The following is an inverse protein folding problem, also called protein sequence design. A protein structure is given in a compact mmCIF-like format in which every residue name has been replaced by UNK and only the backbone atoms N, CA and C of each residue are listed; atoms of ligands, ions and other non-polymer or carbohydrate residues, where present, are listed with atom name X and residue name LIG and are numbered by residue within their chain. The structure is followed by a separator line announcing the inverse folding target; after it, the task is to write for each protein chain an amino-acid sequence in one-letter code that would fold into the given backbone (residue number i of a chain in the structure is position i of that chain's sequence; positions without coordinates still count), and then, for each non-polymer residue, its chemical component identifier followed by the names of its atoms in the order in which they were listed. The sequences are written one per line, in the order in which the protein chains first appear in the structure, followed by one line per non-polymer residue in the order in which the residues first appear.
data_IF_791702263320
#
_entry.id   IF_791702263320
#
_cell.length_a   1.000
_cell.length_b   1.000
_cell.length_c   1.000
_cell.angle_alpha   90.00
_cell.angle_beta   90.00
_cell.angle_gamma   90.00
#
_symmetry.space_group_name_H-M   'P 1'
#
loop_
_entity.id
_entity.type
_entity.pdbx_description
1 polymer ?
2 non-polymer ?
3 non-polymer ?
4 non-polymer ?
5 non-polymer ?
6 water ?
#
# COMPACT_ATOMS: atom_id res chain seq x y z
N UNK A 1 -7.93 -16.45 -4.07
CA UNK A 1 -8.11 -16.65 -2.64
C UNK A 1 -7.75 -15.40 -1.86
N UNK A 2 -7.50 -15.61 -0.58
CA UNK A 2 -7.14 -14.53 0.35
C UNK A 2 -5.88 -13.79 -0.09
N UNK A 3 -4.78 -14.48 -0.41
CA UNK A 3 -3.53 -13.78 -0.77
C UNK A 3 -3.74 -12.95 -2.05
N UNK A 4 -4.44 -13.50 -3.03
CA UNK A 4 -4.61 -12.76 -4.28
C UNK A 4 -5.43 -11.53 -3.95
N UNK A 5 -6.41 -11.66 -3.05
CA UNK A 5 -7.32 -10.55 -2.67
C UNK A 5 -6.49 -9.41 -2.06
N UNK A 6 -5.45 -9.76 -1.30
CA UNK A 6 -4.54 -8.73 -0.72
C UNK A 6 -3.91 -7.98 -1.90
N UNK A 7 -3.46 -8.69 -2.93
CA UNK A 7 -2.79 -8.07 -4.11
C UNK A 7 -3.79 -7.19 -4.84
N UNK A 8 -5.00 -7.70 -5.10
CA UNK A 8 -6.08 -6.90 -5.73
C UNK A 8 -6.32 -5.59 -4.99
N UNK A 9 -6.55 -5.65 -3.69
CA UNK A 9 -6.85 -4.46 -2.86
C UNK A 9 -5.67 -3.50 -2.91
N UNK A 10 -4.46 -4.01 -2.71
CA UNK A 10 -3.25 -3.16 -2.78
C UNK A 10 -3.09 -2.51 -4.15
N UNK A 11 -3.57 -3.13 -5.23
CA UNK A 11 -3.42 -2.53 -6.58
C UNK A 11 -4.24 -1.25 -6.75
N UNK A 12 -5.23 -1.02 -5.92
CA UNK A 12 -6.04 0.24 -6.00
C UNK A 12 -6.46 0.62 -4.60
N UNK A 13 -5.50 0.68 -3.70
CA UNK A 13 -5.82 0.61 -2.25
C UNK A 13 -6.56 1.89 -1.79
N UNK A 14 -6.16 3.05 -2.27
CA UNK A 14 -6.84 4.32 -1.89
C UNK A 14 -8.35 4.14 -2.15
N UNK A 15 -8.72 3.70 -3.35
CA UNK A 15 -10.12 3.59 -3.79
C UNK A 15 -10.84 2.55 -2.91
N UNK A 16 -10.30 1.35 -2.77
CA UNK A 16 -10.93 0.27 -1.98
C UNK A 16 -11.07 0.70 -0.52
N UNK A 17 -10.04 1.31 0.04
CA UNK A 17 -10.03 1.74 1.44
C UNK A 17 -11.18 2.74 1.67
N UNK A 18 -11.32 3.74 0.79
CA UNK A 18 -12.36 4.77 0.96
C UNK A 18 -13.73 4.11 0.78
N UNK A 19 -13.89 3.29 -0.24
CA UNK A 19 -15.19 2.66 -0.55
C UNK A 19 -15.59 1.72 0.58
N UNK A 20 -14.69 0.89 1.08
CA UNK A 20 -15.03 -0.01 2.20
C UNK A 20 -15.29 0.76 3.49
N UNK A 21 -14.49 1.78 3.79
CA UNK A 21 -14.70 2.56 5.03
C UNK A 21 -16.05 3.30 4.94
N UNK A 22 -16.39 3.81 3.75
CA UNK A 22 -17.70 4.51 3.59
C UNK A 22 -18.83 3.50 3.77
N UNK A 23 -18.67 2.28 3.25
CA UNK A 23 -19.68 1.22 3.44
C UNK A 23 -19.86 0.97 4.94
N UNK A 24 -18.77 0.96 5.70
CA UNK A 24 -18.77 0.76 7.17
C UNK A 24 -19.53 1.92 7.83
N UNK A 25 -19.16 3.18 7.57
CA UNK A 25 -19.79 4.34 8.25
C UNK A 25 -21.27 4.46 7.86
N UNK A 26 -21.68 4.07 6.65
CA UNK A 26 -23.09 4.22 6.21
C UNK A 26 -23.92 3.06 6.80
N UNK A 27 -23.36 1.86 6.90
CA UNK A 27 -24.05 0.71 7.50
C UNK A 27 -24.24 0.94 9.01
N UNK A 28 -23.28 1.55 9.67
CA UNK A 28 -23.25 1.73 11.14
C UNK A 28 -23.03 3.21 11.44
N UNK A 29 -24.05 4.05 11.17
CA UNK A 29 -23.92 5.49 11.32
C UNK A 29 -23.39 5.95 12.69
N UNK A 30 -23.73 5.18 13.75
CA UNK A 30 -23.31 5.45 15.15
C UNK A 30 -21.79 5.38 15.29
N UNK A 31 -21.07 4.71 14.38
CA UNK A 31 -19.58 4.59 14.37
C UNK A 31 -18.95 5.92 13.98
N UNK A 32 -19.71 6.86 13.40
CA UNK A 32 -19.22 8.24 13.13
C UNK A 32 -18.87 8.91 14.47
N UNK A 33 -19.32 8.39 15.62
CA UNK A 33 -19.01 9.02 16.94
C UNK A 33 -17.47 8.98 17.19
N UNK A 34 -16.77 7.95 16.71
CA UNK A 34 -15.29 7.82 16.86
C UNK A 34 -14.55 8.79 15.93
N UNK A 35 -15.24 9.32 14.91
CA UNK A 35 -14.70 10.27 13.90
C UNK A 35 -15.73 11.38 13.80
N UNK A 36 -15.74 12.26 14.81
CA UNK A 36 -16.74 13.38 14.96
C UNK A 36 -16.69 14.31 13.74
N UNK A 37 -15.51 14.50 13.13
CA UNK A 37 -15.23 15.42 11.99
C UNK A 37 -15.80 14.86 10.66
N UNK A 38 -16.34 13.64 10.68
CA UNK A 38 -16.97 13.01 9.48
C UNK A 38 -18.50 13.19 9.49
N UNK A 39 -19.06 13.64 10.59
CA UNK A 39 -20.54 13.84 10.74
C UNK A 39 -21.03 14.89 9.76
N UNK A 40 -22.24 14.69 9.18
CA UNK A 40 -22.97 15.67 8.38
C UNK A 40 -22.33 15.89 7.02
N UNK A 41 -21.58 14.91 6.53
CA UNK A 41 -20.88 15.02 5.23
C UNK A 41 -21.18 13.81 4.36
N UNK A 42 -21.55 14.10 3.12
CA UNK A 42 -21.85 13.08 2.08
C UNK A 42 -20.55 12.33 1.77
N UNK A 43 -20.67 11.15 1.18
CA UNK A 43 -19.48 10.41 0.71
C UNK A 43 -18.50 11.30 -0.07
N UNK A 44 -18.97 12.05 -1.08
CA UNK A 44 -18.08 12.89 -1.94
C UNK A 44 -17.38 13.97 -1.08
N UNK A 45 -18.10 14.52 -0.08
CA UNK A 45 -17.48 15.51 0.83
C UNK A 45 -16.32 14.81 1.57
N UNK A 46 -16.56 13.65 2.16
CA UNK A 46 -15.49 12.92 2.91
C UNK A 46 -14.32 12.63 1.98
N UNK A 47 -14.54 12.19 0.75
CA UNK A 47 -13.42 11.86 -0.18
C UNK A 47 -12.61 13.09 -0.62
N UNK A 48 -13.14 14.29 -0.46
CA UNK A 48 -12.46 15.56 -0.79
C UNK A 48 -11.52 15.95 0.34
N UNK A 49 -11.81 15.45 1.56
CA UNK A 49 -11.11 15.85 2.81
C UNK A 49 -9.77 15.11 2.92
N UNK A 50 -8.73 15.84 3.34
CA UNK A 50 -7.35 15.34 3.60
C UNK A 50 -7.33 14.21 4.64
N UNK A 51 -7.79 14.46 5.87
CA UNK A 51 -7.67 13.48 6.97
C UNK A 51 -8.35 12.19 6.49
N UNK A 52 -9.43 12.33 5.73
CA UNK A 52 -10.22 11.14 5.35
C UNK A 52 -9.39 10.22 4.46
N UNK A 53 -8.88 10.74 3.36
CA UNK A 53 -8.20 9.86 2.40
C UNK A 53 -6.92 9.32 3.02
N UNK A 54 -6.17 10.17 3.71
CA UNK A 54 -4.83 9.81 4.28
C UNK A 54 -5.00 8.75 5.37
N UNK A 55 -5.90 9.01 6.32
CA UNK A 55 -6.19 8.16 7.50
C UNK A 55 -6.77 6.81 7.02
N UNK A 56 -7.79 6.82 6.16
CA UNK A 56 -8.40 5.55 5.69
C UNK A 56 -7.35 4.72 4.96
N UNK A 57 -6.52 5.35 4.15
CA UNK A 57 -5.51 4.59 3.39
C UNK A 57 -4.51 4.00 4.38
N UNK A 58 -4.09 4.75 5.40
CA UNK A 58 -3.15 4.22 6.42
C UNK A 58 -3.77 3.05 7.18
N UNK A 59 -5.08 3.10 7.45
CA UNK A 59 -5.77 1.97 8.11
C UNK A 59 -5.59 0.74 7.22
N UNK A 60 -5.84 0.88 5.91
CA UNK A 60 -5.88 -0.30 5.02
C UNK A 60 -4.45 -0.71 4.68
N UNK A 61 -3.50 0.22 4.67
CA UNK A 61 -2.08 -0.18 4.48
C UNK A 61 -1.72 -1.22 5.57
N UNK A 62 -2.03 -0.88 6.81
CA UNK A 62 -1.76 -1.78 7.95
C UNK A 62 -2.64 -3.01 7.89
N UNK A 63 -3.93 -2.86 7.54
CA UNK A 63 -4.82 -4.03 7.53
C UNK A 63 -4.24 -5.05 6.56
N UNK A 64 -3.78 -4.60 5.39
CA UNK A 64 -3.23 -5.54 4.38
C UNK A 64 -1.94 -6.19 4.87
N UNK A 65 -1.11 -5.47 5.65
CA UNK A 65 0.11 -6.06 6.23
C UNK A 65 -0.29 -7.16 7.22
N UNK A 66 -1.27 -6.89 8.05
CA UNK A 66 -1.78 -7.87 9.05
C UNK A 66 -2.33 -9.10 8.33
N UNK A 67 -3.13 -8.90 7.28
CA UNK A 67 -3.65 -9.96 6.40
C UNK A 67 -2.48 -10.75 5.81
N UNK A 68 -1.46 -10.07 5.32
CA UNK A 68 -0.33 -10.69 4.59
C UNK A 68 0.54 -11.52 5.55
N UNK A 69 0.65 -11.08 6.78
CA UNK A 69 1.43 -11.81 7.83
C UNK A 69 0.65 -12.98 8.44
N UNK A 70 -0.67 -13.08 8.21
CA UNK A 70 -1.54 -14.15 8.74
C UNK A 70 -1.17 -15.52 8.17
N UNK A 71 -1.44 -16.56 8.94
CA UNK A 71 -1.44 -17.96 8.41
C UNK A 71 -2.88 -18.44 8.45
N UNK A 72 -3.40 -18.89 7.33
CA UNK A 72 -4.77 -19.46 7.22
C UNK A 72 -5.77 -18.47 7.85
N UNK A 73 -5.59 -17.17 7.60
CA UNK A 73 -6.52 -16.11 8.02
C UNK A 73 -6.42 -15.89 9.54
N UNK A 74 -5.33 -16.36 10.15
CA UNK A 74 -5.13 -16.15 11.62
C UNK A 74 -4.00 -15.16 11.77
N UNK A 75 -4.28 -13.96 12.30
CA UNK A 75 -3.28 -12.90 12.39
C UNK A 75 -2.24 -13.23 13.45
N UNK A 76 -1.07 -12.58 13.34
CA UNK A 76 -0.02 -12.69 14.38
C UNK A 76 -0.55 -12.07 15.66
N UNK A 77 -0.23 -12.68 16.81
CA UNK A 77 -0.58 -12.08 18.11
C UNK A 77 0.08 -10.69 18.28
N UNK A 78 1.30 -10.53 17.79
CA UNK A 78 2.04 -9.24 17.79
C UNK A 78 1.26 -8.15 17.04
N UNK A 79 0.60 -8.49 15.92
CA UNK A 79 -0.20 -7.49 15.15
C UNK A 79 -1.45 -7.12 15.96
N UNK A 80 -2.05 -8.12 16.63
CA UNK A 80 -3.23 -7.90 17.48
C UNK A 80 -2.87 -6.94 18.63
N UNK A 81 -1.74 -7.18 19.28
CA UNK A 81 -1.25 -6.38 20.43
C UNK A 81 -1.04 -4.93 19.96
N UNK A 82 -0.38 -4.74 18.81
CA UNK A 82 -0.15 -3.39 18.24
C UNK A 82 -1.50 -2.67 18.11
N UNK A 83 -2.47 -3.31 17.47
CA UNK A 83 -3.81 -2.71 17.24
C UNK A 83 -4.45 -2.31 18.57
N UNK A 84 -4.39 -3.17 19.61
CA UNK A 84 -5.01 -2.88 20.94
C UNK A 84 -4.25 -1.73 21.63
N UNK A 85 -2.92 -1.73 21.57
CA UNK A 85 -2.09 -0.75 22.33
C UNK A 85 -2.17 0.66 21.70
N UNK A 86 -2.32 0.74 20.39
CA UNK A 86 -2.26 2.05 19.69
C UNK A 86 -3.07 3.08 20.46
N UNK A 87 -2.50 4.25 20.79
CA UNK A 87 -3.20 5.38 21.47
C UNK A 87 -4.51 5.72 20.73
N UNK A 88 -4.47 5.69 19.39
CA UNK A 88 -5.59 5.98 18.46
C UNK A 88 -6.83 5.12 18.76
N UNK A 89 -6.62 3.91 19.28
CA UNK A 89 -7.70 2.90 19.53
C UNK A 89 -8.10 2.85 21.03
N UNK A 90 -7.60 3.74 21.89
CA UNK A 90 -7.90 3.68 23.34
C UNK A 90 -9.42 3.56 23.55
N UNK A 91 -10.21 4.33 22.82
CA UNK A 91 -11.69 4.28 22.89
C UNK A 91 -12.29 2.89 22.65
N UNK A 92 -11.76 2.10 21.72
CA UNK A 92 -12.54 1.10 20.93
C UNK A 92 -12.81 -0.23 21.67
N UNK A 93 -13.85 -0.96 21.23
CA UNK A 93 -14.13 -2.35 21.66
C UNK A 93 -14.13 -3.26 20.43
N UNK A 94 -14.17 -4.55 20.64
CA UNK A 94 -14.10 -5.52 19.52
C UNK A 94 -15.27 -5.29 18.57
N UNK A 95 -16.41 -4.76 19.06
CA UNK A 95 -17.61 -4.52 18.24
C UNK A 95 -17.27 -3.57 17.10
N UNK A 96 -16.41 -2.57 17.36
CA UNK A 96 -16.02 -1.61 16.31
C UNK A 96 -15.37 -2.39 15.17
N UNK A 97 -14.49 -3.33 15.49
CA UNK A 97 -13.75 -4.12 14.48
C UNK A 97 -14.70 -5.11 13.83
N UNK A 98 -15.56 -5.77 14.63
CA UNK A 98 -16.69 -6.63 14.16
C UNK A 98 -17.30 -5.94 12.94
N UNK A 99 -17.84 -4.75 13.17
CA UNK A 99 -18.71 -4.02 12.22
C UNK A 99 -17.92 -3.66 10.98
N UNK A 100 -16.64 -3.28 11.15
CA UNK A 100 -15.81 -2.92 9.98
C UNK A 100 -15.73 -4.17 9.11
N UNK A 101 -15.57 -5.35 9.70
CA UNK A 101 -15.35 -6.53 8.84
C UNK A 101 -16.67 -7.04 8.28
N UNK A 102 -17.78 -6.84 8.97
CA UNK A 102 -19.10 -7.17 8.36
C UNK A 102 -19.27 -6.33 7.09
N UNK A 103 -18.97 -5.04 7.17
CA UNK A 103 -19.10 -4.13 6.01
C UNK A 103 -18.15 -4.55 4.90
N UNK A 104 -16.90 -4.86 5.23
CA UNK A 104 -15.91 -5.28 4.22
C UNK A 104 -16.41 -6.55 3.52
N UNK A 105 -16.87 -7.54 4.28
CA UNK A 105 -17.34 -8.80 3.67
C UNK A 105 -18.54 -8.53 2.75
N UNK A 106 -19.52 -7.74 3.23
CA UNK A 106 -20.70 -7.35 2.42
C UNK A 106 -20.22 -6.66 1.14
N UNK A 107 -19.30 -5.69 1.27
CA UNK A 107 -18.76 -4.98 0.09
C UNK A 107 -18.23 -5.98 -0.93
N UNK A 108 -17.46 -6.96 -0.46
CA UNK A 108 -16.85 -7.95 -1.37
C UNK A 108 -17.96 -8.80 -2.02
N UNK A 109 -18.94 -9.23 -1.24
CA UNK A 109 -20.07 -10.06 -1.74
C UNK A 109 -20.81 -9.31 -2.85
N UNK A 110 -20.99 -7.98 -2.70
CA UNK A 110 -21.77 -7.13 -3.62
C UNK A 110 -20.95 -6.75 -4.85
N UNK A 111 -19.63 -6.94 -4.81
CA UNK A 111 -18.71 -6.42 -5.85
C UNK A 111 -18.87 -7.26 -7.12
N UNK A 112 -18.46 -6.76 -8.26
CA UNK A 112 -18.50 -7.72 -9.39
C UNK A 112 -17.48 -8.88 -9.33
N UNK A 113 -16.65 -8.96 -8.29
CA UNK A 113 -15.30 -9.61 -8.35
C UNK A 113 -15.18 -10.86 -7.50
N UNK A 114 -14.25 -11.75 -7.86
CA UNK A 114 -14.11 -13.09 -7.25
C UNK A 114 -13.28 -12.98 -5.95
N UNK A 115 -13.59 -12.00 -5.11
CA UNK A 115 -13.03 -11.95 -3.72
C UNK A 115 -13.41 -13.24 -2.99
N UNK A 116 -12.51 -13.71 -2.14
CA UNK A 116 -12.75 -14.89 -1.27
C UNK A 116 -13.41 -14.35 0.00
N UNK A 117 -14.70 -14.01 -0.08
CA UNK A 117 -15.39 -13.29 1.02
C UNK A 117 -15.41 -14.17 2.28
N UNK A 118 -15.46 -15.48 2.13
CA UNK A 118 -15.47 -16.43 3.29
C UNK A 118 -14.18 -16.28 4.09
N UNK A 119 -13.05 -16.18 3.42
CA UNK A 119 -11.70 -16.02 4.02
C UNK A 119 -11.66 -14.66 4.76
N UNK A 120 -12.15 -13.57 4.15
CA UNK A 120 -12.18 -12.28 4.87
C UNK A 120 -13.07 -12.35 6.13
N UNK A 121 -14.19 -13.07 6.09
CA UNK A 121 -15.11 -13.17 7.24
C UNK A 121 -14.41 -13.91 8.35
N UNK A 122 -13.67 -14.99 8.03
CA UNK A 122 -12.86 -15.76 9.02
C UNK A 122 -11.71 -14.90 9.54
N UNK A 123 -11.05 -14.16 8.66
CA UNK A 123 -9.99 -13.22 9.07
C UNK A 123 -10.56 -12.21 10.09
N UNK A 124 -11.72 -11.63 9.80
CA UNK A 124 -12.37 -10.66 10.73
C UNK A 124 -12.63 -11.29 12.07
N UNK A 125 -13.28 -12.46 12.07
CA UNK A 125 -13.56 -13.26 13.31
C UNK A 125 -12.27 -13.51 14.09
N UNK A 126 -11.23 -14.02 13.40
CA UNK A 126 -9.94 -14.39 14.03
C UNK A 126 -9.25 -13.15 14.57
N UNK A 127 -9.38 -12.01 13.89
CA UNK A 127 -8.75 -10.76 14.38
C UNK A 127 -9.51 -10.29 15.63
N UNK A 128 -10.83 -10.38 15.62
CA UNK A 128 -11.62 -9.99 16.80
C UNK A 128 -11.18 -10.88 17.96
N UNK A 129 -11.08 -12.19 17.76
CA UNK A 129 -10.63 -13.17 18.79
C UNK A 129 -9.24 -12.78 19.30
N UNK A 130 -8.33 -12.45 18.39
CA UNK A 130 -6.94 -12.09 18.75
C UNK A 130 -6.95 -10.76 19.53
N UNK A 131 -7.82 -9.81 19.16
CA UNK A 131 -7.89 -8.50 19.86
C UNK A 131 -8.40 -8.72 21.30
N UNK A 132 -9.49 -9.48 21.47
CA UNK A 132 -10.01 -9.91 22.80
C UNK A 132 -8.87 -10.50 23.63
N UNK A 133 -8.16 -11.48 23.05
CA UNK A 133 -7.04 -12.20 23.71
C UNK A 133 -5.94 -11.23 24.11
N UNK A 134 -5.69 -10.19 23.30
CA UNK A 134 -4.63 -9.19 23.58
C UNK A 134 -5.14 -8.08 24.52
N UNK A 135 -6.42 -8.02 24.91
CA UNK A 135 -6.94 -7.16 26.02
C UNK A 135 -7.94 -6.09 25.64
N UNK A 136 -8.45 -6.06 24.41
CA UNK A 136 -9.59 -5.20 24.07
C UNK A 136 -10.89 -5.79 24.64
N UNK A 137 -11.73 -4.93 25.23
CA UNK A 137 -13.05 -5.29 25.81
C UNK A 137 -14.12 -5.40 24.72
N UNK B 1 16.03 -4.77 8.56
CA UNK B 1 16.63 -5.04 7.25
C UNK B 1 15.62 -4.84 6.14
N UNK B 2 15.85 -5.52 5.01
CA UNK B 2 15.07 -5.31 3.78
C UNK B 2 13.62 -5.71 3.97
N UNK B 3 13.31 -6.82 4.66
CA UNK B 3 11.89 -7.19 4.89
C UNK B 3 11.19 -6.11 5.73
N UNK B 4 11.82 -5.62 6.80
CA UNK B 4 11.19 -4.61 7.64
C UNK B 4 11.04 -3.33 6.80
N UNK B 5 12.01 -3.02 5.96
CA UNK B 5 11.94 -1.82 5.08
C UNK B 5 10.69 -1.90 4.19
N UNK B 6 10.45 -3.07 3.63
CA UNK B 6 9.20 -3.24 2.83
C UNK B 6 7.99 -2.91 3.72
N UNK B 7 7.96 -3.38 4.96
CA UNK B 7 6.82 -3.09 5.86
C UNK B 7 6.73 -1.59 6.17
N UNK B 8 7.85 -0.97 6.45
CA UNK B 8 7.90 0.50 6.70
C UNK B 8 7.32 1.26 5.50
N UNK B 9 7.78 0.96 4.32
CA UNK B 9 7.35 1.69 3.09
C UNK B 9 5.85 1.44 2.87
N UNK B 10 5.43 0.17 2.94
CA UNK B 10 4.00 -0.19 2.78
C UNK B 10 3.12 0.55 3.79
N UNK B 11 3.61 0.86 5.02
CA UNK B 11 2.79 1.46 6.07
C UNK B 11 2.35 2.84 5.69
N UNK B 12 3.12 3.50 4.85
CA UNK B 12 2.83 4.87 4.41
C UNK B 12 3.21 5.01 2.94
N UNK B 13 2.67 4.11 2.13
CA UNK B 13 3.22 3.87 0.79
C UNK B 13 3.01 5.12 -0.07
N UNK B 14 1.85 5.77 0.03
CA UNK B 14 1.52 6.97 -0.80
C UNK B 14 2.58 8.06 -0.57
N UNK B 15 2.98 8.28 0.69
CA UNK B 15 3.91 9.37 1.10
C UNK B 15 5.31 9.02 0.62
N UNK B 16 5.78 7.81 0.94
CA UNK B 16 7.13 7.38 0.50
C UNK B 16 7.20 7.39 -1.02
N UNK B 17 6.17 6.88 -1.70
CA UNK B 17 6.22 6.71 -3.16
C UNK B 17 6.36 8.13 -3.77
N UNK B 18 5.53 9.09 -3.35
CA UNK B 18 5.65 10.48 -3.88
C UNK B 18 7.04 11.07 -3.57
N UNK B 19 7.50 10.93 -2.33
CA UNK B 19 8.75 11.56 -1.87
C UNK B 19 9.92 10.99 -2.66
N UNK B 20 9.96 9.69 -2.85
CA UNK B 20 11.08 9.05 -3.57
C UNK B 20 11.01 9.42 -5.05
N UNK B 21 9.82 9.37 -5.64
CA UNK B 21 9.67 9.63 -7.09
C UNK B 21 10.10 11.09 -7.35
N UNK B 22 9.70 11.98 -6.48
CA UNK B 22 10.02 13.43 -6.61
C UNK B 22 11.54 13.57 -6.49
N UNK B 23 12.18 12.81 -5.61
CA UNK B 23 13.66 12.84 -5.46
C UNK B 23 14.29 12.40 -6.79
N UNK B 24 13.75 11.33 -7.40
CA UNK B 24 14.14 10.82 -8.73
C UNK B 24 14.03 11.92 -9.80
N UNK B 25 12.88 12.56 -9.91
CA UNK B 25 12.59 13.50 -11.03
C UNK B 25 13.45 14.75 -10.86
N UNK B 26 13.66 15.16 -9.62
CA UNK B 26 14.49 16.35 -9.30
C UNK B 26 15.97 16.04 -9.55
N UNK B 27 16.44 14.82 -9.24
CA UNK B 27 17.88 14.51 -9.44
C UNK B 27 18.18 14.37 -10.94
N UNK B 28 17.24 13.88 -11.71
CA UNK B 28 17.36 13.51 -13.15
C UNK B 28 16.22 14.18 -13.90
N UNK B 29 16.31 15.50 -14.08
CA UNK B 29 15.21 16.23 -14.70
C UNK B 29 14.87 15.78 -16.15
N UNK B 30 15.81 15.24 -16.92
CA UNK B 30 15.51 14.71 -18.28
C UNK B 30 14.51 13.56 -18.20
N UNK B 31 14.45 12.83 -17.08
CA UNK B 31 13.51 11.71 -16.89
C UNK B 31 12.07 12.21 -16.89
N UNK B 32 11.84 13.51 -16.65
CA UNK B 32 10.47 14.08 -16.53
C UNK B 32 9.74 13.99 -17.87
N UNK B 33 10.48 13.82 -18.98
CA UNK B 33 9.92 13.63 -20.37
C UNK B 33 8.99 12.44 -20.49
N UNK B 34 9.39 11.31 -19.90
CA UNK B 34 8.55 10.10 -19.74
C UNK B 34 7.18 10.46 -19.15
N UNK B 35 7.05 11.64 -18.52
CA UNK B 35 5.85 12.07 -17.78
C UNK B 35 5.51 13.50 -18.21
N UNK B 36 5.14 13.65 -19.48
CA UNK B 36 4.93 14.99 -20.10
C UNK B 36 3.89 15.82 -19.32
N UNK B 37 2.97 15.19 -18.57
CA UNK B 37 1.93 15.89 -17.76
C UNK B 37 2.52 16.42 -16.43
N UNK B 38 3.80 16.16 -16.13
CA UNK B 38 4.42 16.59 -14.84
C UNK B 38 5.38 17.77 -15.05
N UNK B 39 5.63 18.12 -16.28
CA UNK B 39 6.52 19.24 -16.65
C UNK B 39 5.96 20.56 -16.12
N UNK B 40 6.84 21.43 -15.62
CA UNK B 40 6.48 22.82 -15.31
C UNK B 40 5.70 22.89 -14.02
N UNK B 41 5.75 21.84 -13.20
CA UNK B 41 5.00 21.75 -11.93
C UNK B 41 6.00 21.55 -10.81
N UNK B 42 5.82 22.26 -9.70
CA UNK B 42 6.65 22.10 -8.49
C UNK B 42 6.25 20.80 -7.81
N UNK B 43 6.97 20.42 -6.77
CA UNK B 43 6.61 19.22 -5.98
C UNK B 43 5.20 19.34 -5.36
N UNK B 44 4.82 20.51 -4.84
CA UNK B 44 3.46 20.67 -4.25
C UNK B 44 2.41 20.78 -5.37
N UNK B 45 2.75 21.24 -6.59
CA UNK B 45 1.82 21.20 -7.76
C UNK B 45 1.46 19.74 -8.02
N UNK B 46 2.44 18.84 -7.93
CA UNK B 46 2.28 17.42 -8.30
C UNK B 46 1.54 16.68 -7.18
N UNK B 47 1.91 16.93 -5.93
CA UNK B 47 1.35 16.26 -4.73
C UNK B 47 -0.11 16.67 -4.57
N UNK B 48 -0.57 17.70 -5.28
CA UNK B 48 -2.01 18.14 -5.28
C UNK B 48 -2.79 17.31 -6.30
N UNK B 49 -2.10 16.63 -7.24
CA UNK B 49 -2.77 16.06 -8.45
C UNK B 49 -3.15 14.60 -8.20
N UNK B 50 -4.41 14.29 -8.52
CA UNK B 50 -5.00 12.94 -8.61
C UNK B 50 -3.98 11.92 -9.09
N UNK B 51 -3.72 11.89 -10.41
CA UNK B 51 -3.06 10.74 -11.07
C UNK B 51 -1.61 10.69 -10.57
N UNK B 52 -1.03 11.79 -10.08
CA UNK B 52 0.38 11.77 -9.61
C UNK B 52 0.49 10.80 -8.42
N UNK B 53 -0.31 11.07 -7.39
CA UNK B 53 -0.38 10.24 -6.17
C UNK B 53 -0.78 8.80 -6.51
N UNK B 54 -1.81 8.63 -7.33
CA UNK B 54 -2.29 7.27 -7.73
C UNK B 54 -1.21 6.56 -8.56
N UNK B 55 -0.69 7.23 -9.57
CA UNK B 55 0.28 6.60 -10.48
C UNK B 55 1.57 6.24 -9.68
N UNK B 56 2.04 7.08 -8.75
CA UNK B 56 3.32 6.85 -8.00
C UNK B 56 3.06 5.72 -6.98
N UNK B 57 1.90 5.74 -6.35
CA UNK B 57 1.66 4.64 -5.37
C UNK B 57 1.60 3.30 -6.13
N UNK B 58 1.00 3.25 -7.33
CA UNK B 58 0.86 1.95 -8.05
C UNK B 58 2.22 1.40 -8.49
N UNK B 59 3.13 2.29 -8.85
CA UNK B 59 4.53 1.93 -9.17
C UNK B 59 5.15 1.28 -7.93
N UNK B 60 5.04 1.94 -6.79
CA UNK B 60 5.73 1.52 -5.55
C UNK B 60 5.05 0.25 -5.03
N UNK B 61 3.74 0.12 -5.17
CA UNK B 61 3.06 -1.13 -4.77
C UNK B 61 3.71 -2.30 -5.52
N UNK B 62 3.78 -2.23 -6.85
CA UNK B 62 4.36 -3.33 -7.62
C UNK B 62 5.84 -3.48 -7.21
N UNK B 63 6.55 -2.37 -6.97
CA UNK B 63 7.99 -2.47 -6.55
C UNK B 63 8.05 -3.26 -5.23
N UNK B 64 7.18 -2.99 -4.29
CA UNK B 64 7.14 -3.72 -2.98
C UNK B 64 6.77 -5.19 -3.19
N UNK B 65 5.88 -5.52 -4.13
CA UNK B 65 5.49 -6.93 -4.45
C UNK B 65 6.74 -7.67 -4.95
N UNK B 66 7.48 -7.08 -5.89
CA UNK B 66 8.71 -7.67 -6.48
C UNK B 66 9.72 -7.84 -5.33
N UNK B 67 9.90 -6.80 -4.50
CA UNK B 67 10.88 -6.82 -3.42
C UNK B 67 10.51 -7.94 -2.43
N UNK B 68 9.24 -8.11 -2.13
CA UNK B 68 8.83 -9.12 -1.13
C UNK B 68 9.01 -10.54 -1.69
N UNK B 69 8.88 -10.72 -2.99
CA UNK B 69 8.99 -12.06 -3.63
C UNK B 69 10.47 -12.39 -3.88
N UNK B 70 11.35 -11.40 -3.81
CA UNK B 70 12.80 -11.62 -4.05
C UNK B 70 13.39 -12.52 -2.96
N UNK B 71 14.48 -13.22 -3.30
CA UNK B 71 15.27 -14.01 -2.32
C UNK B 71 16.63 -13.37 -2.24
N UNK B 72 17.08 -12.94 -1.05
CA UNK B 72 18.42 -12.31 -0.89
C UNK B 72 18.53 -11.15 -1.91
N UNK B 73 17.46 -10.39 -2.10
CA UNK B 73 17.45 -9.16 -2.93
C UNK B 73 17.60 -9.52 -4.42
N UNK B 74 17.31 -10.76 -4.78
CA UNK B 74 17.30 -11.19 -6.21
C UNK B 74 15.86 -11.41 -6.59
N UNK B 75 15.37 -10.59 -7.54
CA UNK B 75 13.98 -10.65 -7.94
C UNK B 75 13.79 -11.87 -8.82
N UNK B 76 12.56 -12.37 -8.87
CA UNK B 76 12.16 -13.45 -9.82
C UNK B 76 12.28 -12.94 -11.25
N UNK B 77 12.72 -13.80 -12.15
CA UNK B 77 12.77 -13.49 -13.58
C UNK B 77 11.34 -13.14 -14.05
N UNK B 78 10.33 -13.84 -13.52
CA UNK B 78 8.91 -13.61 -13.89
C UNK B 78 8.58 -12.13 -13.72
N UNK B 79 8.94 -11.54 -12.58
CA UNK B 79 8.60 -10.13 -12.23
C UNK B 79 9.37 -9.15 -13.13
N UNK B 80 10.66 -9.45 -13.35
CA UNK B 80 11.49 -8.71 -14.32
C UNK B 80 10.74 -8.71 -15.66
N UNK B 81 10.26 -9.87 -16.12
CA UNK B 81 9.56 -10.02 -17.42
C UNK B 81 8.27 -9.17 -17.45
N UNK B 82 7.47 -9.22 -16.37
CA UNK B 82 6.29 -8.31 -16.23
C UNK B 82 6.75 -6.85 -16.47
N UNK B 83 7.76 -6.39 -15.78
CA UNK B 83 8.16 -4.96 -15.90
C UNK B 83 8.60 -4.68 -17.35
N UNK B 84 9.28 -5.60 -18.01
CA UNK B 84 9.78 -5.35 -19.39
C UNK B 84 8.61 -5.27 -20.36
N UNK B 85 7.58 -6.12 -20.15
CA UNK B 85 6.47 -6.40 -21.09
C UNK B 85 5.33 -5.39 -20.92
N UNK B 86 5.31 -4.63 -19.82
CA UNK B 86 4.27 -3.59 -19.59
C UNK B 86 4.33 -2.57 -20.73
N UNK B 87 3.19 -2.33 -21.38
CA UNK B 87 2.98 -1.35 -22.47
C UNK B 87 3.58 0.01 -22.05
N UNK B 88 3.30 0.40 -20.80
CA UNK B 88 3.76 1.69 -20.21
C UNK B 88 5.29 1.77 -20.15
N UNK B 89 6.00 0.64 -20.27
CA UNK B 89 7.48 0.61 -20.24
C UNK B 89 8.05 0.43 -21.66
N UNK B 90 7.21 0.50 -22.71
CA UNK B 90 7.63 0.33 -24.12
C UNK B 90 8.88 1.17 -24.43
N UNK B 91 8.90 2.44 -23.98
CA UNK B 91 10.00 3.37 -24.31
C UNK B 91 11.36 3.06 -23.64
N UNK B 92 11.38 2.31 -22.51
CA UNK B 92 12.43 2.42 -21.44
C UNK B 92 13.66 1.54 -21.64
N UNK B 93 14.79 1.98 -21.07
CA UNK B 93 16.06 1.20 -20.96
C UNK B 93 16.37 0.96 -19.48
N UNK B 94 17.30 0.05 -19.22
CA UNK B 94 17.76 -0.26 -17.85
C UNK B 94 18.16 1.07 -17.19
N UNK B 95 18.64 2.06 -17.98
CA UNK B 95 19.12 3.34 -17.42
C UNK B 95 18.07 4.04 -16.58
N UNK B 96 16.82 4.01 -17.05
CA UNK B 96 15.64 4.62 -16.40
C UNK B 96 15.54 4.07 -14.97
N UNK B 97 15.47 2.76 -14.83
CA UNK B 97 15.39 2.03 -13.53
C UNK B 97 16.64 2.23 -12.66
N UNK B 98 17.87 2.19 -13.21
CA UNK B 98 19.12 2.42 -12.43
C UNK B 98 19.00 3.77 -11.70
N UNK B 99 18.58 4.79 -12.43
CA UNK B 99 18.42 6.16 -11.86
C UNK B 99 17.36 6.19 -10.75
N UNK B 100 16.21 5.55 -10.96
CA UNK B 100 15.19 5.48 -9.90
C UNK B 100 15.79 4.86 -8.63
N UNK B 101 16.60 3.81 -8.79
CA UNK B 101 17.13 3.13 -7.59
C UNK B 101 18.26 3.94 -6.96
N UNK B 102 19.03 4.68 -7.75
CA UNK B 102 20.04 5.61 -7.19
C UNK B 102 19.30 6.58 -6.28
N UNK B 103 18.26 7.21 -6.80
CA UNK B 103 17.50 8.22 -6.03
C UNK B 103 16.94 7.56 -4.77
N UNK B 104 16.35 6.38 -4.89
CA UNK B 104 15.78 5.66 -3.73
C UNK B 104 16.86 5.40 -2.65
N UNK B 105 18.01 4.89 -3.04
CA UNK B 105 19.13 4.64 -2.09
C UNK B 105 19.59 5.95 -1.45
N UNK B 106 19.77 6.98 -2.25
CA UNK B 106 20.15 8.30 -1.71
C UNK B 106 19.08 8.80 -0.75
N UNK B 107 17.80 8.66 -1.09
CA UNK B 107 16.71 9.06 -0.17
C UNK B 107 16.85 8.33 1.17
N UNK B 108 17.10 7.02 1.09
CA UNK B 108 17.12 6.21 2.33
C UNK B 108 18.32 6.64 3.20
N UNK B 109 19.47 6.84 2.59
CA UNK B 109 20.69 7.24 3.35
C UNK B 109 20.44 8.59 4.03
N UNK B 110 19.69 9.47 3.41
CA UNK B 110 19.48 10.86 3.92
C UNK B 110 18.36 10.91 4.95
N UNK B 111 17.54 9.87 5.03
CA UNK B 111 16.34 9.89 5.91
C UNK B 111 16.80 9.74 7.36
N UNK B 112 15.95 10.06 8.31
CA UNK B 112 16.41 9.81 9.69
C UNK B 112 16.60 8.33 10.01
N UNK B 113 16.26 7.43 9.11
CA UNK B 113 15.75 6.10 9.53
C UNK B 113 16.75 5.00 9.18
N UNK B 114 16.64 3.89 9.87
CA UNK B 114 17.56 2.73 9.74
C UNK B 114 17.10 1.81 8.59
N UNK B 115 16.83 2.39 7.43
CA UNK B 115 16.68 1.62 6.18
C UNK B 115 17.94 0.81 5.93
N UNK B 116 17.80 -0.36 5.35
CA UNK B 116 18.98 -1.18 4.94
C UNK B 116 19.36 -0.74 3.53
N UNK B 117 19.97 0.46 3.39
CA UNK B 117 20.23 1.05 2.05
C UNK B 117 21.13 0.15 1.18
N UNK B 118 22.03 -0.64 1.75
CA UNK B 118 22.91 -1.50 0.90
C UNK B 118 22.07 -2.61 0.27
N UNK B 119 21.10 -3.15 0.99
CA UNK B 119 20.14 -4.15 0.46
C UNK B 119 19.34 -3.55 -0.70
N UNK B 120 18.83 -2.32 -0.54
CA UNK B 120 18.09 -1.64 -1.62
C UNK B 120 18.99 -1.37 -2.82
N UNK B 121 20.26 -1.05 -2.59
CA UNK B 121 21.24 -0.89 -3.68
C UNK B 121 21.39 -2.22 -4.44
N UNK B 122 21.63 -3.33 -3.75
CA UNK B 122 21.84 -4.61 -4.46
C UNK B 122 20.55 -5.06 -5.14
N UNK B 123 19.40 -4.79 -4.53
CA UNK B 123 18.09 -5.15 -5.12
C UNK B 123 17.99 -4.38 -6.45
N UNK B 124 18.25 -3.06 -6.43
CA UNK B 124 18.22 -2.25 -7.67
C UNK B 124 19.14 -2.79 -8.75
N UNK B 125 20.42 -3.10 -8.41
CA UNK B 125 21.41 -3.68 -9.38
C UNK B 125 20.84 -4.97 -9.94
N UNK B 126 20.38 -5.84 -9.04
CA UNK B 126 19.85 -7.17 -9.42
C UNK B 126 18.57 -7.03 -10.23
N UNK B 127 17.69 -6.03 -9.95
CA UNK B 127 16.49 -5.86 -10.79
C UNK B 127 16.91 -5.33 -12.16
N UNK B 128 17.85 -4.40 -12.22
CA UNK B 128 18.40 -3.91 -13.52
C UNK B 128 18.98 -5.08 -14.33
N UNK B 129 19.86 -5.88 -13.72
CA UNK B 129 20.41 -7.11 -14.37
C UNK B 129 19.25 -7.96 -14.92
N UNK B 130 18.28 -8.25 -14.06
CA UNK B 130 17.12 -9.09 -14.42
C UNK B 130 16.33 -8.47 -15.58
N UNK B 131 16.09 -7.15 -15.57
CA UNK B 131 15.34 -6.50 -16.68
C UNK B 131 16.10 -6.72 -17.99
N UNK B 132 17.42 -6.57 -17.96
CA UNK B 132 18.30 -6.88 -19.11
C UNK B 132 18.10 -8.34 -19.57
N UNK B 133 18.15 -9.28 -18.60
CA UNK B 133 18.00 -10.74 -18.80
C UNK B 133 16.60 -11.06 -19.38
N UNK B 134 15.57 -10.27 -19.03
CA UNK B 134 14.19 -10.45 -19.53
C UNK B 134 13.95 -9.60 -20.79
N UNK B 135 14.98 -8.92 -21.31
CA UNK B 135 14.96 -8.36 -22.69
C UNK B 135 15.09 -6.85 -22.81
N UNK B 136 15.20 -6.10 -21.72
CA UNK B 136 15.21 -4.61 -21.81
C UNK B 136 16.59 -4.14 -22.31
N UNK B 137 16.58 -3.18 -23.24
CA UNK B 137 17.81 -2.59 -23.83
C UNK B 137 18.44 -1.66 -22.79
X LIG C 1 -6.18 5.33 13.67
X LIG C 1 -5.21 1.00 11.71
X LIG C 1 -9.72 -0.45 12.82
X LIG C 1 -10.63 3.88 14.71
X LIG C 1 -5.56 4.28 13.00
X LIG C 1 -4.31 4.37 12.36
X LIG C 1 -4.02 3.17 11.80
X LIG C 1 -5.11 2.32 12.10
X LIG C 1 -2.75 2.83 11.04
X LIG C 1 -3.41 5.57 12.28
X LIG C 1 -3.65 6.34 10.96
X LIG C 1 -3.26 7.81 11.02
X LIG C 1 -3.16 8.45 9.95
X LIG C 1 -3.05 8.38 12.14
X LIG C 1 -6.38 0.24 11.86
X LIG C 1 -6.50 -1.10 11.33
X LIG C 1 -7.78 -1.52 11.61
X LIG C 1 -8.41 -0.40 12.34
X LIG C 1 -5.43 -1.85 10.59
X LIG C 1 -8.42 -2.83 11.38
X LIG C 1 -7.77 -3.94 11.06
X LIG C 1 -10.36 0.63 13.42
X LIG C 1 -11.72 0.67 13.77
X LIG C 1 -11.98 1.92 14.32
X LIG C 1 -10.75 2.62 14.24
X LIG C 1 -12.69 -0.48 13.59
X LIG C 1 -13.24 2.51 14.84
X LIG C 1 -14.42 1.92 14.72
X LIG C 1 -9.45 4.57 14.55
X LIG C 1 -9.44 5.97 15.01
X LIG C 1 -8.21 6.41 14.70
X LIG C 1 -7.49 5.25 14.11
X LIG C 1 -10.58 6.75 15.64
X LIG C 1 -7.71 7.82 14.98
X LIG C 1 -8.67 8.92 14.51
X LIG C 1 -7.98 9.79 13.52
X LIG C 1 -7.55 9.25 12.48
X LIG C 1 -7.84 11.03 13.71
X LIG C 1 -6.03 3.00 12.83
X LIG C 1 -7.52 0.60 12.42
X LIG C 1 -9.79 1.83 13.69
X LIG C 1 -8.29 4.18 14.01
X LIG C 1 -7.83 2.44 13.38
X LIG D 1 5.73 -7.11 6.14
X LIG D 1 5.28 -8.29 6.80
X LIG D 1 4.72 -6.61 5.14
X LIG D 1 5.36 -6.14 3.96
X LIG D 1 3.70 -7.67 4.79
X LIG D 1 2.78 -7.20 3.82
X LIG E 1 -8.12 6.42 10.90
X LIG E 1 -9.30 5.52 10.92
X LIG E 1 -10.48 6.23 10.44
X LIG E 1 -10.28 7.11 9.24
X LIG E 1 -9.11 7.82 9.17
X LIG E 1 -8.08 7.45 10.16
X LIG E 1 -11.13 7.35 8.37
X LIG E 1 -10.93 8.39 7.30
X LIG E 1 -12.47 6.75 8.37
X LIG E 1 -6.96 6.03 11.73
X LIG F 1 -5.39 -18.54 -0.47
X LIG F 1 -6.72 -18.41 0.01
X LIG F 1 -4.55 -17.54 0.15
X LIG F 1 -4.89 -19.85 -0.16
X LIG F 1 -5.34 -18.35 -1.91
X LIG G 1 -24.82 12.13 8.85
X LIG G 1 -25.32 13.05 7.88
X LIG G 1 -24.18 12.86 9.92
X LIG G 1 -23.83 11.25 8.27
X LIG G 1 -25.93 11.36 9.36
X LIG H 1 3.44 3.00 -15.38
X LIG H 1 5.50 0.00 -12.14
X LIG H 1 9.85 2.02 -13.03
X LIG H 1 7.77 4.86 -16.39
X LIG H 1 3.63 2.05 -14.39
X LIG H 1 2.60 1.38 -13.70
X LIG H 1 3.16 0.53 -12.78
X LIG H 1 4.57 0.66 -12.91
X LIG H 1 2.42 -0.41 -11.84
X LIG H 1 1.12 1.54 -13.94
X LIG H 1 0.41 2.35 -12.86
X LIG H 1 -0.82 3.03 -13.42
X LIG H 1 -1.44 3.81 -12.67
X LIG H 1 -1.20 2.83 -14.59
X LIG H 1 6.88 0.30 -12.12
X LIG H 1 7.83 -0.29 -11.23
X LIG H 1 9.06 0.27 -11.44
X LIG H 1 8.83 1.23 -12.53
X LIG H 1 7.53 -1.36 -10.21
X LIG H 1 10.40 -0.01 -10.82
X LIG H 1 10.65 -1.02 -9.99
X LIG H 1 9.67 3.00 -14.00
X LIG H 1 10.65 3.89 -14.49
X LIG H 1 10.05 4.70 -15.48
X LIG H 1 8.68 4.28 -15.54
X LIG H 1 12.09 3.94 -14.03
X LIG H 1 10.59 5.83 -16.26
X LIG H 1 11.73 6.45 -15.99
X LIG H 1 6.43 4.53 -16.34
X LIG H 1 5.48 5.27 -17.19
X LIG H 1 4.27 4.77 -16.92
X LIG H 1 4.50 3.71 -15.90
X LIG H 1 5.76 6.40 -18.18
X LIG H 1 2.99 5.26 -17.57
X LIG H 1 2.73 6.74 -17.33
X LIG H 1 1.37 7.06 -16.75
X LIG H 1 0.40 6.35 -17.05
X LIG H 1 1.24 8.04 -15.98
X LIG H 1 4.86 1.61 -13.89
X LIG H 1 7.52 1.20 -12.86
X LIG H 1 8.47 3.23 -14.64
X LIG H 1 5.81 3.60 -15.60
X LIG H 1 6.61 2.37 -14.35
X LIG I 1 12.27 0.75 10.51
X LIG I 1 13.27 -0.24 10.34
X LIG I 1 12.62 1.91 9.60
X LIG I 1 13.55 2.77 10.25
X LIG I 1 13.21 1.41 8.30
X LIG I 1 12.59 0.18 7.91
X LIG J 1 18.47 6.24 -19.58
X LIG J 1 18.02 6.97 -18.43
X LIG J 1 19.96 6.39 -19.80
X LIG J 1 20.42 5.43 -20.74
X LIG J 1 20.36 7.78 -20.24
X LIG J 1 19.43 8.31 -21.18
X LIG K 1 2.85 5.99 -13.91
X LIG K 1 2.25 7.02 -13.09
X LIG K 1 2.99 7.02 -11.82
X LIG K 1 4.35 7.53 -12.15
X LIG K 1 5.09 6.51 -12.97
X LIG K 1 4.16 5.77 -13.89
X LIG K 1 4.77 8.67 -11.79
X LIG K 1 6.12 9.18 -12.09
X LIG K 1 3.94 9.63 -11.00
X LIG K 1 1.86 5.09 -14.59
#
# INVERSE_FOLDING_TARGET
GFKQDIATLRGDLRTYAQDIFLAFLNKYPDEKRNFKNYVGKSDQELKSMAKFGDHTEKVFNLMMEVADRATDCVPLASDASTLVQMKQHSGLTTGNFEKLFVALVEYMRASGQSFDSQSWDRFGKNLVSALSSAGMK
GFKQDIATLRGDLRTYAQDIFLAFLNKYPDEKRNFKNYVGKSDQELKSMAKFGDHTEKVFNLMMEVADRATDCVPLASDASTLVQMKQHSGLTTGNFEKLFVALVEYMRASGQSFDSQSWDRFGKNLVSALSSAGMK
HEM CHA CHB CHC CHD C1A C2A C3A C4A CMA CAA CBA CGA O1A O2A C1B C2B C3B C4B CMB CAB CBB C1C C2C C3C C4C CMC CAC CBC C1D C2D C3D C4D CMD CAD CBD CGD O1D O2D NA NB NC ND FE
GOL C1 O1 C2 O2 C3 O3
9LR C1 C2 C3 C4 C5 C6 C7 C8 C9 C
SO4 S O1 O2 O3 O4
SO4 S O1 O2 O3 O4
HEM CHA CHB CHC CHD C1A C2A C3A C4A CMA CAA CBA CGA O1A O2A C1B C2B C3B C4B CMB CAB CBB C1C C2C C3C C4C CMC CAC CBC C1D C2D C3D C4D CMD CAD CBD CGD O1D O2D NA NB NC ND FE
GOL C1 O1 C2 O2 C3 O3
GOL C1 O1 C2 O2 C3 O3
9LR C1 C2 C3 C4 C5 C6 C7 C8 C9 C
#
